data_IF_546444309071
#
_entry.id   IF_546444309071
#
_cell.length_a   1.000
_cell.length_b   1.000
_cell.length_c   1.000
_cell.angle_alpha   90.00
_cell.angle_beta   90.00
_cell.angle_gamma   90.00
#
_symmetry.space_group_name_H-M   'P 1'
#
loop_
_entity.id
_entity.type
_entity.pdbx_description
1 polymer ?
#
# COMPACT_ATOMS: atom_id res chain seq x y z
N UNK A 1 -9.64 -16.18 -7.68
CA UNK A 1 -8.88 -16.04 -6.27
C UNK A 1 -9.69 -17.02 -5.46
N UNK A 2 -11.17 -16.71 -5.59
CA UNK A 2 -11.90 -17.87 -4.37
C UNK A 2 -11.87 -19.06 -5.06
N UNK A 3 -11.58 -19.49 -6.48
CA UNK A 3 -11.98 -20.66 -6.95
C UNK A 3 -10.60 -21.80 -6.82
N UNK A 4 -9.51 -21.07 -6.16
CA UNK A 4 -8.21 -21.49 -5.89
C UNK A 4 -8.24 -22.14 -4.27
N UNK A 5 -8.99 -21.31 -3.31
CA UNK A 5 -9.09 -21.88 -1.99
C UNK A 5 -9.45 -23.08 -2.18
N UNK A 6 -8.99 -23.99 -0.64
CA UNK A 6 -9.18 -25.21 0.04
C UNK A 6 -10.14 -24.74 0.91
N UNK A 7 -11.58 -25.52 1.40
CA UNK A 7 -12.32 -25.04 2.31
C UNK A 7 -11.54 -25.82 3.34
N UNK A 8 -11.31 -27.06 3.24
CA UNK A 8 -10.69 -28.01 4.31
C UNK A 8 -9.55 -26.94 5.52
N UNK A 9 -8.48 -26.49 4.36
CA UNK A 9 -7.42 -26.21 4.66
C UNK A 9 -7.71 -24.76 5.29
N UNK A 10 -8.30 -23.79 4.98
CA UNK A 10 -8.72 -22.42 5.19
C UNK A 10 -9.70 -22.98 7.06
N UNK A 11 -10.45 -23.49 6.68
CA UNK A 11 -11.15 -24.21 8.12
C UNK A 11 -10.25 -24.85 8.92
N UNK A 12 -9.27 -25.96 8.79
CA UNK A 12 -7.71 -26.22 9.39
C UNK A 12 -7.70 -24.91 10.21
N UNK A 13 -6.84 -23.65 9.37
CA UNK A 13 -6.18 -22.70 9.79
C UNK A 13 -7.02 -22.12 10.52
N UNK A 14 -8.37 -21.72 10.34
CA UNK A 14 -9.29 -20.70 11.18
C UNK A 14 -9.28 -21.32 12.62
N UNK A 15 -9.96 -23.05 12.47
CA UNK A 15 -10.07 -23.59 13.97
C UNK A 15 -8.88 -23.56 14.63
N UNK A 16 -7.69 -23.55 14.17
CA UNK A 16 -6.38 -23.43 15.21
C UNK A 16 -6.75 -22.09 15.80
N UNK A 17 -6.87 -20.99 15.13
CA UNK A 17 -6.95 -19.99 15.72
C UNK A 17 -8.47 -18.89 16.38
N UNK A 18 -9.43 -19.76 16.01
CA UNK A 18 -10.35 -19.09 16.63
C UNK A 18 -10.65 -19.07 18.24
N UNK A 19 -10.36 -20.22 18.91
CA UNK A 19 -10.56 -20.21 20.40
C UNK A 19 -9.71 -18.34 21.39
N UNK A 20 -8.63 -18.41 19.95
CA UNK A 20 -8.09 -17.52 20.54
C UNK A 20 -8.48 -16.06 20.30
N UNK A 21 -9.15 -16.29 18.69
CA UNK A 21 -9.83 -14.99 18.04
C UNK A 21 -11.34 -14.30 18.60
N UNK A 22 -12.24 -15.55 19.35
CA UNK A 22 -13.24 -15.19 20.02
C UNK A 22 -13.81 -13.99 21.06
N UNK A 23 -12.15 -13.81 21.75
CA UNK A 23 -11.87 -12.73 22.43
C UNK A 23 -11.65 -11.55 21.94
N UNK A 24 -11.34 -11.30 20.90
CA UNK A 24 -11.05 -10.47 19.93
C UNK A 24 -12.33 -9.47 19.25
N UNK A 25 -13.23 -10.30 18.77
CA UNK A 25 -14.16 -9.87 17.89
C UNK A 25 -15.16 -10.12 17.02
N UNK A 26 -15.87 -10.25 16.61
CA UNK A 26 -16.80 -9.97 15.28
C UNK A 26 -16.27 -9.59 13.69
N UNK A 27 -15.40 -8.82 13.69
CA UNK A 27 -14.60 -8.87 12.73
C UNK A 27 -13.89 -9.53 11.64
N UNK A 28 -13.55 -10.59 12.43
CA UNK A 28 -12.14 -11.58 12.05
C UNK A 28 -13.19 -12.86 11.51
N UNK A 29 -14.39 -12.85 12.57
CA UNK A 29 -14.80 -14.08 12.14
C UNK A 29 -15.49 -13.93 10.92
N UNK A 30 -16.27 -12.39 10.86
CA UNK A 30 -17.17 -11.97 9.65
C UNK A 30 -16.39 -12.19 8.33
N UNK A 31 -14.96 -11.92 8.27
CA UNK A 31 -14.04 -11.99 7.12
C UNK A 31 -14.12 -13.60 6.96
N UNK A 32 -13.51 -14.18 7.53
CA UNK A 32 -13.60 -15.92 7.72
C UNK A 32 -15.26 -16.10 6.66
N UNK A 33 -15.65 -16.01 7.56
CA UNK A 33 -17.25 -16.57 6.95
C UNK A 33 -17.34 -16.32 5.43
N UNK A 34 -16.94 -14.62 4.94
CA UNK A 34 -16.63 -14.35 3.90
C UNK A 34 -16.23 -14.92 2.80
N UNK A 35 -14.96 -15.51 3.00
CA UNK A 35 -14.05 -16.64 2.04
C UNK A 35 -14.95 -18.12 2.49
N UNK A 36 -15.15 -18.32 3.61
CA UNK A 36 -16.29 -19.63 3.43
C UNK A 36 -16.72 -19.99 2.07
N UNK A 37 -18.22 -18.53 2.59
CA UNK A 37 -19.18 -18.36 1.49
C UNK A 37 -18.91 -18.23 0.01
N UNK A 38 -17.84 -17.44 -0.07
CA UNK A 38 -17.15 -16.80 -1.37
C UNK A 38 -16.45 -18.34 -2.04
N UNK A 39 -16.32 -19.30 -1.70
CA UNK A 39 -15.94 -21.16 -2.16
C UNK A 39 -17.25 -21.49 -2.10
N UNK A 40 -18.04 -21.56 -1.56
CA UNK A 40 -18.94 -22.58 -1.29
C UNK A 40 -19.79 -22.00 -2.73
N UNK A 41 -19.72 -20.65 -3.75
CA UNK A 41 -20.20 -20.11 -4.41
C UNK A 41 -19.77 -20.49 -5.84
N UNK A 42 -18.45 -20.09 -5.31
CA UNK A 42 -17.03 -20.50 -7.19
C UNK A 42 -17.81 -21.98 -7.76
N UNK A 43 -17.94 -22.10 -8.87
CA UNK A 43 -18.49 -22.98 -9.66
C UNK A 43 -17.35 -23.99 -9.89
N UNK A 44 -17.38 -25.06 -9.90
CA UNK A 44 -16.73 -26.04 -10.10
C UNK A 44 -15.98 -26.18 -10.99
N UNK A 45 -14.18 -25.71 -11.07
CA UNK A 45 -14.05 -25.85 -12.32
C UNK A 45 -12.52 -26.48 -11.63
N UNK A 46 -12.04 -26.68 -12.91
CA UNK A 46 -10.46 -27.52 -13.01
C UNK A 46 -9.44 -26.79 -13.14
N UNK A 47 -9.00 -26.40 -11.47
CA UNK A 47 -7.85 -24.97 -11.21
C UNK A 47 -6.46 -25.50 -11.51
N UNK A 48 -6.22 -25.07 -12.51
CA UNK A 48 -4.20 -25.18 -12.58
C UNK A 48 -3.47 -24.85 -11.85
N UNK A 49 -3.87 -24.22 -11.01
CA UNK A 49 -3.31 -23.49 -9.82
C UNK A 49 -3.92 -23.68 -8.07
N UNK A 50 -3.62 -23.61 -7.39
CA UNK A 50 -3.66 -24.21 -5.96
C UNK A 50 -3.17 -22.60 -5.00
N UNK A 51 -4.20 -22.32 -4.83
CA UNK A 51 -3.59 -21.09 -2.96
C UNK A 51 -3.87 -21.70 -2.06
N UNK A 52 -2.92 -21.65 -1.24
CA UNK A 52 -2.86 -21.99 0.24
C UNK A 52 -2.65 -20.85 0.96
N UNK A 53 -3.73 -20.58 2.21
CA UNK A 53 -3.57 -19.54 2.79
C UNK A 53 -3.03 -20.09 4.17
N UNK A 54 -1.84 -19.47 4.61
CA UNK A 54 -1.19 -20.36 6.32
C UNK A 54 -1.08 -18.84 6.93
N UNK A 55 -2.01 -18.82 8.02
CA UNK A 55 -1.88 -17.82 9.02
C UNK A 55 -0.50 -18.22 10.30
N UNK A 56 -0.54 -17.28 10.97
CA UNK A 56 0.80 -17.44 12.28
C UNK A 56 1.80 -17.91 11.89
N UNK A 57 2.75 -17.20 10.77
CA UNK A 57 3.75 -17.74 10.25
C UNK A 57 4.45 -16.25 9.83
N UNK A 58 5.61 -16.08 10.79
CA UNK A 58 6.85 -14.94 10.49
C UNK A 58 7.83 -15.19 9.71
N UNK A 59 8.19 -14.72 8.15
CA UNK A 59 9.26 -14.91 7.86
C UNK A 59 10.18 -14.49 8.16
N UNK A 60 11.17 -15.61 8.45
CA UNK A 60 12.91 -15.47 9.38
C UNK A 60 13.95 -15.31 8.15
N UNK A 61 13.68 -16.37 6.89
CA UNK A 61 15.21 -16.31 6.30
C UNK A 61 14.52 -16.98 4.61
N UNK A 62 15.23 -16.56 3.90
CA UNK A 62 14.86 -17.14 2.33
C UNK A 62 16.36 -18.21 2.51
N UNK A 63 15.84 -19.30 1.50
CA UNK A 63 16.66 -20.16 1.06
C UNK A 63 17.27 -20.11 -0.09
N UNK A 64 18.74 -20.07 -0.31
CA UNK A 64 19.04 -20.39 -1.94
C UNK A 64 19.65 -21.26 -2.02
N UNK A 65 19.38 -21.61 -3.55
CA UNK A 65 21.51 -22.64 -4.12
C UNK A 65 22.25 -21.64 -4.14
N UNK A 66 23.65 -22.43 -5.06
CA UNK A 66 24.71 -21.91 -5.18
C UNK A 66 24.73 -21.02 -6.42
N UNK A 67 23.43 -21.17 -7.04
CA UNK A 67 23.24 -19.91 -8.43
C UNK A 67 22.97 -19.10 -7.67
N UNK A 68 22.53 -18.54 -6.65
CA UNK A 68 21.90 -17.26 -5.75
C UNK A 68 20.25 -17.15 -5.88
N UNK A 69 19.33 -18.31 -6.68
CA UNK A 69 18.11 -18.70 -7.30
C UNK A 69 17.62 -18.75 -5.59
N UNK A 70 16.12 -18.68 -5.27
CA UNK A 70 15.09 -18.80 -4.09
C UNK A 70 15.34 -20.25 -4.04
N UNK A 71 15.01 -21.17 -3.53
CA UNK A 71 14.93 -22.45 -3.46
C UNK A 71 13.29 -22.66 -2.01
N UNK A 72 13.18 -21.86 -1.43
CA UNK A 72 12.19 -21.33 -0.24
C UNK A 72 12.85 -20.50 0.48
N UNK A 73 11.57 -20.54 2.07
CA UNK A 73 11.35 -19.49 2.94
C UNK A 73 11.48 -20.50 4.22
N UNK A 74 11.88 -20.24 5.24
CA UNK A 74 11.83 -20.94 6.16
C UNK A 74 11.13 -19.57 7.53
N UNK A 75 10.14 -20.02 8.06
CA UNK A 75 8.84 -19.26 8.67
C UNK A 75 9.00 -19.84 10.43
N UNK A 76 9.00 -19.00 10.95
CA UNK A 76 8.55 -19.36 12.48
C UNK A 76 7.06 -19.09 12.81
N UNK A 77 6.53 -20.70 13.35
CA UNK A 77 5.24 -20.72 14.09
C UNK A 77 5.05 -19.42 14.61
N UNK A 78 4.14 -18.83 14.53
CA UNK A 78 3.91 -17.94 15.90
C UNK A 78 2.08 -18.69 16.84
N UNK A 79 2.36 -18.14 18.16
CA UNK A 79 0.73 -18.35 18.72
C UNK A 79 0.49 -17.11 19.15
N UNK A 80 -0.89 -16.90 19.06
CA UNK A 80 -1.61 -15.54 19.59
C UNK A 80 -1.66 -15.70 20.88
N UNK A 81 -0.89 -13.99 21.54
CA UNK A 81 -1.05 -13.93 23.20
C UNK A 81 -1.83 -12.90 23.36
N UNK A 82 -2.67 -12.76 24.38
CA UNK A 82 -3.43 -11.83 25.00
C UNK A 82 -2.18 -10.48 25.40
N UNK A 83 -1.75 -9.52 25.16
CA UNK A 83 -1.24 -8.23 25.83
C UNK A 83 -2.12 -7.13 26.37
N UNK A 84 -2.23 -7.35 27.86
CA UNK A 84 -3.27 -6.26 28.17
C UNK A 84 -4.81 -6.14 27.47
N UNK A 85 -5.40 -5.68 26.90
CA UNK A 85 -6.27 -5.56 25.94
C UNK A 85 -6.29 -6.20 24.17
N UNK A 86 -4.97 -6.45 23.96
CA UNK A 86 -4.84 -6.80 22.34
C UNK A 86 -3.87 -8.28 22.69
N UNK A 87 -5.06 -8.83 21.61
CA UNK A 87 -4.21 -10.01 20.81
C UNK A 87 -2.76 -9.56 19.99
N UNK A 88 -1.96 -10.39 20.60
CA UNK A 88 -0.91 -10.34 19.19
C UNK A 88 0.22 -11.56 18.94
N UNK A 89 0.89 -11.83 18.17
CA UNK A 89 1.32 -12.89 17.61
C UNK A 89 2.64 -12.76 18.41
N UNK A 90 2.97 -14.10 19.14
CA UNK A 90 4.02 -14.23 19.29
C UNK A 90 5.34 -15.53 18.79
N UNK A 91 6.30 -15.26 18.56
CA UNK A 91 7.21 -16.56 18.05
C UNK A 91 7.21 -17.59 19.23
N UNK A 92 6.97 -19.03 18.51
CA UNK A 92 6.96 -20.34 19.50
C UNK A 92 8.71 -20.74 19.38
N UNK A 93 9.34 -20.53 18.62
CA UNK A 93 10.69 -21.11 18.25
C UNK A 93 10.43 -22.04 17.20
N UNK A 94 9.46 -22.57 17.17
CA UNK A 94 9.00 -23.37 16.15
C UNK A 94 9.27 -22.90 14.67
N UNK A 95 10.08 -23.66 13.85
CA UNK A 95 10.16 -23.38 12.49
C UNK A 95 9.78 -23.91 11.97
N UNK A 96 9.56 -23.81 10.68
CA UNK A 96 8.89 -24.79 8.90
C UNK A 96 9.65 -23.91 7.98
N UNK A 97 9.92 -24.86 7.48
CA UNK A 97 10.44 -24.54 5.72
C UNK A 97 9.45 -24.64 4.24
N UNK A 98 9.04 -23.88 3.92
CA UNK A 98 8.41 -24.05 2.43
C UNK A 98 9.13 -23.82 1.12
N UNK A 99 9.14 -24.92 0.33
CA UNK A 99 9.80 -24.48 -1.25
C UNK A 99 9.19 -24.05 -1.53
N UNK A 100 9.87 -23.02 -2.80
CA UNK A 100 9.80 -21.73 -3.26
C UNK A 100 10.47 -21.52 -4.30
N UNK A 101 10.21 -21.27 -5.52
CA UNK A 101 10.91 -20.74 -6.87
C UNK A 101 11.06 -18.94 -6.63
N UNK A 102 10.17 -18.91 -6.24
CA UNK A 102 9.74 -16.97 -6.46
C UNK A 102 8.63 -17.09 -5.10
N UNK A 103 9.99 -15.06 -4.16
CA UNK A 103 8.90 -15.22 -2.84
C UNK A 103 8.76 -13.66 -2.99
N UNK A 104 7.39 -12.94 -2.86
CA UNK A 104 7.24 -11.59 -2.87
C UNK A 104 6.56 -11.45 -1.82
N UNK A 105 7.08 -10.07 -1.00
CA UNK A 105 6.51 -9.38 -0.14
C UNK A 105 5.90 -8.45 -0.41
N UNK A 106 4.45 -9.00 0.46
CA UNK A 106 3.39 -7.60 0.51
C UNK A 106 3.06 -7.35 1.87
N UNK A 107 4.22 -7.09 2.63
CA UNK A 107 4.02 -6.37 3.61
C UNK A 107 3.72 -5.16 4.40
N UNK A 108 3.47 -4.49 3.62
CA UNK A 108 2.84 -2.95 3.65
C UNK A 108 4.16 -2.15 3.16
N UNK A 109 3.72 -0.89 3.29
CA UNK A 109 4.79 0.18 2.88
C UNK A 109 5.12 0.90 3.30
N UNK A 110 6.44 1.68 3.46
CA UNK A 110 6.59 2.91 4.76
C UNK A 110 6.81 3.99 3.44
N UNK A 111 6.53 5.26 4.20
CA UNK A 111 7.08 6.54 3.75
C UNK A 111 8.63 6.34 3.28
N UNK A 112 9.09 6.99 2.50
CA UNK A 112 10.45 7.42 2.12
C UNK A 112 11.10 8.20 3.01
N UNK A 113 11.69 8.20 3.83
CA UNK A 113 12.65 8.97 4.93
C UNK A 113 13.64 9.77 3.80
N UNK A 114 14.30 9.32 2.85
CA UNK A 114 14.61 10.60 2.07
C UNK A 114 13.95 11.49 1.36
N UNK A 115 12.57 11.63 1.29
CA UNK A 115 11.79 12.42 0.71
C UNK A 115 11.90 13.92 1.47
N UNK A 116 13.03 13.75 2.53
CA UNK A 116 12.72 15.45 3.32
C UNK A 116 12.03 15.73 4.13
N UNK A 117 11.11 15.21 4.42
CA UNK A 117 10.01 15.19 5.79
C UNK A 117 10.59 14.53 6.96
N UNK A 118 10.17 14.98 8.18
CA UNK A 118 10.11 13.93 9.35
C UNK A 118 9.10 12.77 9.25
N UNK A 119 9.52 11.78 9.64
CA UNK A 119 8.70 10.46 9.77
C UNK A 119 9.42 10.26 11.26
N UNK A 120 8.30 9.30 11.54
CA UNK A 120 7.95 8.72 12.85
C UNK A 120 7.29 7.09 12.74
N UNK A 121 7.28 5.92 12.86
CA UNK A 121 6.59 4.72 12.93
C UNK A 121 6.67 4.89 11.91
N UNK A 122 7.01 4.81 10.40
CA UNK A 122 6.92 4.32 9.13
C UNK A 122 5.99 5.55 8.41
N UNK A 123 5.24 6.27 8.77
CA UNK A 123 4.28 7.50 8.82
C UNK A 123 5.32 8.81 8.45
N UNK A 124 5.10 9.66 7.80
CA UNK A 124 4.79 11.27 7.85
C UNK A 124 4.44 11.64 9.14
N UNK A 125 5.32 12.80 9.96
CA UNK A 125 4.77 13.40 11.11
C UNK A 125 4.17 14.42 11.20
N UNK A 126 2.46 14.42 11.69
CA UNK A 126 1.48 15.26 11.38
C UNK A 126 1.53 16.36 12.99
N UNK A 127 0.76 17.16 12.79
CA UNK A 127 0.96 18.21 14.07
C UNK A 127 0.13 17.63 14.86
N UNK A 128 0.46 17.83 16.26
CA UNK A 128 -0.25 17.03 17.23
C UNK A 128 -1.50 17.93 17.60
N UNK A 129 -1.49 19.21 17.55
CA UNK A 129 -2.47 20.11 17.80
C UNK A 129 -2.65 21.04 16.33
N UNK A 130 -3.27 20.62 15.18
CA UNK A 130 -4.04 20.85 14.15
C UNK A 130 -4.56 21.91 13.80
N UNK A 131 -4.11 23.18 13.06
CA UNK A 131 -4.54 24.16 12.49
C UNK A 131 -6.25 23.84 11.68
N UNK A 132 -6.37 22.77 11.27
CA UNK A 132 -6.73 22.09 10.29
C UNK A 132 -7.36 20.80 9.85
N UNK A 133 -7.91 20.73 11.18
CA UNK A 133 -8.36 19.12 11.78
C UNK A 133 -9.67 18.82 11.32
N UNK A 134 -10.01 17.60 10.37
CA UNK A 134 -11.26 17.11 9.88
C UNK A 134 -11.83 16.06 10.45
N UNK A 135 -12.51 16.02 11.30
CA UNK A 135 -13.07 15.14 12.55
C UNK A 135 -11.65 14.65 13.66
N UNK A 136 -11.11 15.76 13.94
CA UNK A 136 -10.09 15.61 15.06
C UNK A 136 -8.74 15.20 14.48
N UNK A 137 -8.61 14.52 13.16
CA UNK A 137 -7.53 13.96 12.51
C UNK A 137 -6.35 15.28 11.81
N UNK A 138 -5.48 15.71 12.41
CA UNK A 138 -4.47 16.34 11.68
C UNK A 138 -3.95 15.72 10.07
N UNK A 139 -3.59 16.59 9.20
CA UNK A 139 -3.50 16.35 7.51
C UNK A 139 -1.66 16.96 7.22
N UNK A 140 -1.40 18.70 8.35
CA UNK A 140 -0.50 19.00 8.19
C UNK A 140 0.63 18.68 8.47
N UNK A 141 1.86 18.29 7.84
CA UNK A 141 2.96 17.80 8.46
C UNK A 141 4.09 18.49 9.77
N UNK A 142 4.76 17.89 10.35
CA UNK A 142 4.84 18.90 11.26
C UNK A 142 6.25 18.42 11.96
N UNK A 143 7.27 19.34 12.24
CA UNK A 143 8.85 18.94 12.30
C UNK A 143 8.71 19.01 13.66
N UNK A 144 9.28 17.76 14.45
CA UNK A 144 9.15 17.54 15.81
C UNK A 144 10.12 18.41 16.71
N UNK A 145 11.30 18.64 15.80
CA UNK A 145 12.57 19.15 16.11
C UNK A 145 12.85 20.89 16.22
N UNK A 146 12.27 20.72 15.24
CA UNK A 146 11.80 22.56 15.37
C UNK A 146 10.51 22.92 16.01
N UNK A 147 10.01 22.09 16.67
CA UNK A 147 8.28 22.23 17.40
C UNK A 147 7.75 23.37 16.38
N UNK A 148 7.53 23.01 15.31
CA UNK A 148 6.48 23.81 13.95
C UNK A 148 6.07 23.09 12.93
N UNK A 149 5.06 23.05 12.33
CA UNK A 149 4.09 23.25 10.66
C UNK A 149 5.77 23.27 9.76
N UNK A 150 5.47 22.06 9.06
CA UNK A 150 6.10 22.10 7.66
C UNK A 150 5.06 23.14 7.04
N UNK A 151 5.14 24.20 7.02
CA UNK A 151 4.45 25.03 6.08
C UNK A 151 4.26 24.77 5.01
N UNK A 152 2.50 25.21 4.15
CA UNK A 152 2.20 24.44 3.19
C UNK A 152 1.96 22.96 2.27
N UNK A 153 2.63 22.18 3.60
CA UNK A 153 2.92 20.49 3.52
C UNK A 153 1.56 19.81 3.76
N UNK A 154 0.99 19.10 3.44
CA UNK A 154 -0.11 17.85 3.95
C UNK A 154 -0.11 16.76 3.33
N UNK A 155 0.06 15.75 4.17
CA UNK A 155 -0.52 14.51 3.68
C UNK A 155 -1.86 13.91 4.13
N UNK A 156 -1.83 12.78 3.25
CA UNK A 156 -3.03 12.28 3.31
C UNK A 156 -2.89 11.00 2.48
N UNK A 157 -3.91 9.94 2.85
CA UNK A 157 -4.00 8.38 2.79
C UNK A 157 -2.93 7.96 3.23
N UNK A 158 -2.11 6.82 2.31
CA UNK A 158 -0.82 5.96 2.95
C UNK A 158 0.28 6.64 3.13
N UNK A 159 0.43 8.33 2.61
CA UNK A 159 1.39 8.95 3.13
C UNK A 159 1.29 9.68 4.69
N UNK A 160 -0.06 9.11 5.09
CA UNK A 160 -0.39 10.01 6.43
C UNK A 160 -0.18 9.10 7.28
N UNK A 161 -0.70 7.50 6.64
CA UNK A 161 -1.38 6.45 7.73
C UNK A 161 -0.76 5.02 6.47
N UNK A 162 0.83 4.86 7.17
CA UNK A 162 0.95 3.60 6.21
C UNK A 162 0.37 2.39 6.32
N UNK A 163 -0.89 2.41 5.03
CA UNK A 163 -1.07 0.88 3.98
C UNK A 163 -1.77 -0.07 4.99
N UNK A 164 -2.34 1.03 6.09
CA UNK A 164 -3.86 0.03 7.43
C UNK A 164 -4.67 0.27 6.18
N UNK A 165 -5.21 -1.51 6.05
CA UNK A 165 -6.68 -0.97 5.21
C UNK A 165 -6.75 -1.21 4.14
N UNK A 166 -7.73 -1.62 3.00
CA UNK A 166 -7.77 -1.56 2.15
C UNK A 166 -8.33 0.13 1.10
N UNK A 167 -8.24 -0.08 0.01
CA UNK A 167 -7.89 1.02 -0.79
C UNK A 167 -9.02 2.27 -0.44
N UNK A 168 -10.51 1.71 -0.02
CA UNK A 168 -11.48 2.21 0.25
C UNK A 168 -11.10 3.47 1.57
N UNK A 169 -10.29 3.08 2.52
CA UNK A 169 -9.72 3.59 3.62
C UNK A 169 -9.23 4.83 3.10
N UNK A 170 -8.39 4.48 2.50
CA UNK A 170 -6.69 5.93 1.90
C UNK A 170 -7.89 6.88 1.31
N UNK A 171 -8.71 6.43 0.12
CA UNK A 171 -9.72 7.34 -0.61
C UNK A 171 -10.50 8.21 0.33
N UNK A 172 -11.22 7.67 1.73
CA UNK A 172 -11.86 8.74 2.36
C UNK A 172 -10.74 9.55 3.22
N UNK A 173 -9.52 9.00 3.59
CA UNK A 173 -8.07 9.90 4.55
C UNK A 173 -8.18 10.51 2.99
N UNK A 174 -7.72 11.03 1.93
CA UNK A 174 -7.62 11.65 0.83
C UNK A 174 -8.33 12.64 0.80
N UNK A 175 -9.90 12.38 0.60
CA UNK A 175 -10.83 13.30 0.70
C UNK A 175 -11.12 14.10 2.23
N UNK A 176 -10.64 13.75 3.21
CA UNK A 176 -10.70 14.45 4.62
C UNK A 176 -9.30 15.77 4.39
N UNK A 177 -7.88 15.36 3.91
CA UNK A 177 -6.90 15.79 3.69
C UNK A 177 -6.92 17.12 2.50
N UNK A 178 -7.82 16.22 1.93
CA UNK A 178 -8.11 17.60 0.66
C UNK A 178 -8.80 18.99 1.15
N UNK A 179 -10.04 18.25 2.40
CA UNK A 179 -10.80 19.31 2.94
C UNK A 179 -10.49 20.11 3.70
N UNK A 180 -9.49 19.57 4.54
CA UNK A 180 -8.50 20.14 5.28
C UNK A 180 -7.32 21.20 4.23
N UNK A 181 -6.96 20.63 3.27
CA UNK A 181 -6.02 22.09 2.40
C UNK A 181 -7.01 23.02 2.03
N UNK A 182 -8.35 22.43 1.51
CA UNK A 182 -9.04 23.89 1.19
C UNK A 182 -9.08 25.08 2.19
N UNK A 183 -9.88 24.69 3.46
CA UNK A 183 -9.91 25.59 4.58
C UNK A 183 -8.57 26.78 5.03
N UNK A 184 -7.27 25.16 4.60
CA UNK A 184 -6.24 26.15 4.51
C UNK A 184 -5.99 26.96 3.51
N UNK A 185 -6.53 27.05 2.39
CA UNK A 185 -6.16 27.89 0.72
C UNK A 185 -7.22 29.26 0.65
N UNK A 186 -7.98 28.94 1.54
CA UNK A 186 -9.48 29.89 1.84
C UNK A 186 -8.52 30.97 2.62
N UNK A 187 -7.58 30.58 4.02
CA UNK A 187 -7.15 31.67 4.50
C UNK A 187 -5.90 32.22 3.55
N UNK A 188 -5.53 31.96 3.02
CA UNK A 188 -4.34 31.96 1.93
C UNK A 188 -5.31 33.79 0.98
N UNK A 189 -4.47 34.77 1.44
CA UNK A 189 -4.24 35.75 0.35
C UNK A 189 -3.97 35.43 -1.38
N UNK A 190 -4.50 35.71 -2.27
CA UNK A 190 -4.90 35.52 -3.87
C UNK A 190 -3.39 35.53 -4.39
N UNK A 191 -2.77 35.08 -4.64
CA UNK A 191 -0.99 34.67 -5.52
C UNK A 191 -1.37 35.47 -7.26
N UNK A 192 -0.72 36.59 -6.89
CA UNK A 192 -0.45 37.17 -8.45
C UNK A 192 -0.53 36.37 -9.55
N UNK A 193 -1.02 36.22 -10.51
CA UNK A 193 -1.15 35.41 -11.83
C UNK A 193 -0.14 35.30 -12.34
N UNK A 194 0.57 36.70 -12.14
CA UNK A 194 2.43 36.57 -12.72
C UNK A 194 3.31 35.63 -12.01
N UNK A 195 3.17 35.59 -10.87
CA UNK A 195 3.76 34.25 -10.54
C UNK A 195 3.84 32.79 -10.47
N UNK A 196 2.55 32.47 -10.89
CA UNK A 196 1.84 31.07 -11.29
C UNK A 196 2.52 30.88 -12.72
N UNK A 197 2.57 31.81 -13.57
CA UNK A 197 3.24 32.36 -15.08
C UNK A 197 4.96 32.02 -15.18
N UNK A 198 5.44 32.45 -14.04
CA UNK A 198 6.65 32.69 -13.61
C UNK A 198 7.67 30.79 -13.58
N UNK A 199 6.33 30.50 -12.15
CA UNK A 199 6.71 29.23 -12.02
C UNK A 199 6.83 28.00 -13.60
N UNK A 200 5.39 28.08 -14.14
CA UNK A 200 5.49 27.44 -15.28
C UNK A 200 6.42 27.51 -16.32
N UNK A 201 6.84 28.34 -16.76
CA UNK A 201 7.56 29.30 -17.39
C UNK A 201 9.28 28.95 -17.26
N UNK A 202 9.21 28.16 -15.91
CA UNK A 202 10.59 27.54 -15.14
C UNK A 202 10.48 25.93 -15.52
N UNK A 203 9.34 24.90 -15.73
CA UNK A 203 9.15 23.83 -16.07
C UNK A 203 10.54 22.93 -17.34
N UNK A 204 10.02 23.83 -18.57
CA UNK A 204 11.09 24.01 -19.41
C UNK A 204 12.40 23.64 -19.77
N UNK A 205 12.84 24.29 -18.79
CA UNK A 205 14.45 24.52 -17.88
C UNK A 205 14.65 23.97 -17.06
N UNK A 206 13.73 22.30 -16.53
CA UNK A 206 14.44 21.81 -15.61
C UNK A 206 15.21 20.83 -15.95
N UNK A 207 16.14 19.80 -15.53
CA UNK A 207 17.23 19.05 -15.82
C UNK A 207 16.82 17.90 -16.02
N UNK A 208 15.03 17.71 -15.56
CA UNK A 208 14.82 16.48 -16.09
C UNK A 208 13.35 16.61 -16.63
N UNK A 209 13.09 16.58 -17.47
CA UNK A 209 11.70 16.38 -18.68
C UNK A 209 10.10 16.84 -18.00
N UNK A 210 9.70 18.01 -17.83
CA UNK A 210 8.43 18.28 -17.24
C UNK A 210 7.63 17.60 -17.94
N UNK A 211 6.26 16.31 -17.72
CA UNK A 211 5.57 16.15 -17.66
C UNK A 211 4.27 16.50 -17.66
N UNK A 212 3.35 17.03 -18.39
CA UNK A 212 2.00 17.23 -18.26
C UNK A 212 0.59 16.41 -18.68
N UNK A 213 -0.50 16.57 -18.13
CA UNK A 213 -1.74 15.92 -18.03
C UNK A 213 -2.12 15.10 -19.74
N UNK A 214 -1.37 15.67 -20.57
CA UNK A 214 -1.70 15.43 -21.93
C UNK A 214 -0.56 14.61 -22.62
N UNK A 215 0.87 14.84 -22.09
CA UNK A 215 1.41 13.65 -21.83
C UNK A 215 1.19 12.43 -21.64
N UNK A 216 0.80 12.05 -20.10
CA UNK A 216 0.15 11.42 -19.80
C UNK A 216 -1.25 10.92 -20.44
N UNK A 217 -1.67 11.13 -21.31
CA UNK A 217 -2.70 10.54 -21.73
C UNK A 217 -2.60 10.06 -23.18
N UNK A 218 -1.19 10.77 -23.97
CA UNK A 218 -0.39 10.12 -24.71
C UNK A 218 0.30 8.66 -24.65
N UNK A 219 0.85 8.80 -23.29
CA UNK A 219 1.21 7.56 -22.62
C UNK A 219 0.45 6.47 -22.85
N UNK A 220 -0.65 6.72 -22.26
CA UNK A 220 -2.11 5.80 -22.42
C UNK A 220 -2.14 5.11 -23.19
N UNK A 221 -2.36 6.21 -24.70
CA UNK A 221 -2.82 5.67 -26.04
C UNK A 221 -1.90 5.01 -26.58
N UNK A 222 -0.81 4.98 -26.69
CA UNK A 222 0.46 4.19 -27.54
C UNK A 222 0.73 3.08 -26.14
N UNK A 223 0.33 3.14 -25.47
CA UNK A 223 0.02 1.48 -23.99
C UNK A 223 -1.27 0.41 -24.45
N UNK A 224 -2.34 1.31 -24.64
CA UNK A 224 -3.50 0.72 -24.87
C UNK A 224 -3.36 0.25 -26.95
N UNK A 225 -2.72 1.18 -27.44
CA UNK A 225 -2.30 0.32 -29.11
C UNK A 225 -1.11 -0.59 -29.14
N UNK A 226 -0.17 -0.55 -28.09
CA UNK A 226 0.69 -1.95 -27.72
C UNK A 226 0.20 -2.86 -27.69
N UNK A 227 -1.00 -2.85 -26.69
CA UNK A 227 -1.83 -3.85 -25.55
C UNK A 227 -2.52 -4.27 -26.48
N UNK A 228 -2.95 -3.40 -27.64
CA UNK A 228 -3.99 -4.15 -28.75
C UNK A 228 -3.39 -4.85 -29.60
N UNK A 229 -2.27 -4.82 -30.29
CA UNK A 229 -1.70 -5.09 -31.09
C UNK A 229 -0.88 -6.41 -30.68
N UNK A 230 -0.30 -6.92 -29.24
CA UNK A 230 0.00 -7.77 -28.71
C UNK A 230 -1.26 -9.00 -28.30
N UNK A 231 -2.37 -8.59 -28.40
CA UNK A 231 -3.50 -9.19 -27.78
C UNK A 231 -3.55 -9.29 -26.64
N UNK A 232 -3.18 -8.35 -25.85
CA UNK A 232 -2.41 -8.22 -24.07
C UNK A 232 -3.93 -7.44 -23.52
N UNK A 233 -4.44 -8.00 -22.39
CA UNK A 233 -5.59 -7.33 -21.51
C UNK A 233 -5.23 -5.98 -20.93
N UNK A 234 -3.61 -5.81 -20.72
CA UNK A 234 -2.92 -4.62 -20.67
C UNK A 234 -1.64 -4.14 -21.07
N UNK A 235 -0.75 -2.98 -21.57
CA UNK A 235 0.35 -3.05 -21.50
C UNK A 235 1.41 -1.69 -20.78
N UNK A 236 2.21 -2.18 -20.06
CA UNK A 236 2.90 -0.41 -19.08
C UNK A 236 4.13 -0.82 -19.48
N UNK A 237 4.74 0.31 -19.71
CA UNK A 237 6.15 0.81 -19.49
C UNK A 237 7.05 0.12 -18.84
N UNK A 238 8.19 -0.07 -18.94
CA UNK A 238 8.65 -0.85 -17.89
C UNK A 238 9.72 0.06 -16.74
N UNK A 239 10.35 1.07 -17.75
CA UNK A 239 11.16 2.39 -17.26
C UNK A 239 10.34 3.50 -18.14
N UNK A 240 10.71 4.63 -16.55
CA UNK A 240 10.54 5.94 -17.08
C UNK A 240 11.01 6.54 -18.40
N UNK A 241 12.39 6.59 -18.81
CA UNK A 241 12.78 6.13 -19.52
C UNK A 241 12.28 6.29 -21.01
N UNK A 242 11.25 4.85 -21.28
CA UNK A 242 10.83 4.46 -22.36
C UNK A 242 9.16 5.24 -22.65
N UNK A 243 8.61 5.41 -21.10
CA UNK A 243 7.76 6.18 -21.35
C UNK A 243 7.94 7.94 -22.10
N UNK A 244 9.24 8.35 -21.88
CA UNK A 244 9.11 9.55 -22.22
C UNK A 244 10.00 9.86 -23.35
N UNK A 245 10.58 8.70 -24.14
CA UNK A 245 10.99 8.13 -25.46
C UNK A 245 9.81 8.11 -26.23
N UNK A 246 8.31 7.51 -25.71
CA UNK A 246 7.51 6.90 -26.43
C UNK A 246 6.43 7.89 -26.97
N UNK A 247 6.72 9.15 -25.94
CA UNK A 247 6.42 10.67 -25.86
C UNK A 247 6.87 11.93 -26.65
N UNK A 248 8.25 11.36 -27.03
CA UNK A 248 9.49 12.99 -27.87
C UNK A 248 9.51 13.75 -26.83
N UNK A 249 9.89 13.24 -25.59
CA UNK A 249 10.24 14.03 -24.51
C UNK A 249 12.33 13.94 -24.40
N UNK A 250 12.77 12.63 -24.53
CA UNK A 250 14.09 12.17 -24.80
C UNK A 250 14.27 11.61 -25.79
#
# INVERSE_FOLDING_TARGET
>A
VAECLDPAQIREAVDEVLPQVEKVGREVRDFFNLVCEAREKAPDCESVLNFQMRFLRSPRRLLGDNTGRVRGIVFEVNALKLEGDRVVPKGTGVMESIDADTVIFSIGSRVDAGFGLPVAYGNFVTNPDPRFPIDGISYEVYNPELCAECEDIFVSGWARQASEGVVGLARKDAERGARAMLEYLDLLTPVDLNFAENVLNRLPNLEEPAVNYEDIKKIWKIEDAIAAEQGLPSYKFESREAMLRAIGKI
#
